data_IF_489758078165
#
_entry.id   IF_489758078165
#
_cell.length_a   1.000
_cell.length_b   1.000
_cell.length_c   1.000
_cell.angle_alpha   90.00
_cell.angle_beta   90.00
_cell.angle_gamma   90.00
#
_symmetry.space_group_name_H-M   'P 1'
#
loop_
_entity.id
_entity.type
_entity.pdbx_description
1 polymer ?
#
# COMPACT_ATOMS: atom_id res chain seq x y z
N UNK A 1 -15.82 19.86 29.70
CA UNK A 1 -15.45 21.04 28.23
C UNK A 1 -14.84 20.03 27.18
N UNK A 2 -15.80 19.94 26.04
CA UNK A 2 -15.10 19.26 24.89
C UNK A 2 -14.54 18.00 24.42
N UNK A 3 -15.43 17.16 24.61
CA UNK A 3 -14.83 16.09 23.65
C UNK A 3 -14.48 15.86 22.27
N UNK A 4 -13.28 15.55 22.03
CA UNK A 4 -12.44 16.16 20.26
C UNK A 4 -12.73 14.68 20.42
N UNK A 5 -13.59 14.82 19.60
CA UNK A 5 -13.64 13.07 18.82
C UNK A 5 -13.41 13.87 17.17
N UNK A 6 -12.17 13.11 16.43
CA UNK A 6 -11.62 13.51 15.75
C UNK A 6 -12.46 13.41 14.51
N UNK A 7 -12.88 14.18 13.57
CA UNK A 7 -13.73 14.00 12.98
C UNK A 7 -13.39 13.05 11.60
N UNK A 8 -14.20 11.98 11.93
CA UNK A 8 -14.09 10.65 10.94
C UNK A 8 -15.03 11.14 10.03
N UNK A 9 -14.58 11.29 8.71
CA UNK A 9 -14.83 11.57 7.41
C UNK A 9 -14.97 10.22 6.58
N UNK A 10 -16.57 9.95 6.30
CA UNK A 10 -16.80 9.05 5.13
C UNK A 10 -17.01 9.34 3.99
N UNK A 11 -15.64 9.13 3.29
CA UNK A 11 -15.07 8.49 1.53
C UNK A 11 -15.77 7.70 1.72
N UNK A 12 -16.48 7.13 0.25
CA UNK A 12 -16.46 5.74 -0.30
C UNK A 12 -16.94 4.64 0.80
N UNK A 13 -17.25 4.77 1.75
CA UNK A 13 -17.43 3.76 2.79
C UNK A 13 -16.35 3.40 3.46
N UNK A 14 -15.47 4.05 3.43
CA UNK A 14 -14.26 4.37 4.16
C UNK A 14 -14.04 4.98 5.37
N UNK A 15 -13.30 4.81 6.51
CA UNK A 15 -13.32 5.60 7.98
C UNK A 15 -11.71 6.25 7.40
N UNK A 16 -12.01 7.50 6.96
CA UNK A 16 -10.84 7.95 6.57
C UNK A 16 -9.88 8.09 8.01
N UNK A 17 -9.03 7.99 8.67
CA UNK A 17 -8.57 8.81 9.62
C UNK A 17 -7.40 9.60 8.99
N UNK A 18 -7.66 11.16 9.68
CA UNK A 18 -6.81 12.32 9.44
C UNK A 18 -5.40 11.54 9.49
N UNK A 19 -4.38 11.58 8.90
CA UNK A 19 -2.81 11.76 9.14
C UNK A 19 -2.82 12.32 10.75
N UNK A 20 -3.08 12.02 11.49
CA UNK A 20 -3.11 11.93 13.18
C UNK A 20 -1.44 11.58 13.30
N UNK A 21 -1.39 11.64 14.94
CA UNK A 21 -0.35 11.24 15.39
C UNK A 21 -0.02 9.88 15.62
N UNK A 22 -1.37 8.64 15.66
CA UNK A 22 -1.55 7.53 15.71
C UNK A 22 -1.11 6.78 14.17
N UNK A 23 -0.42 5.73 14.06
CA UNK A 23 -0.52 4.41 13.25
C UNK A 23 -1.57 4.45 12.57
N UNK A 24 -1.85 4.52 10.95
CA UNK A 24 -2.95 3.62 10.28
C UNK A 24 -3.35 2.22 10.63
N UNK A 25 -4.62 2.18 11.35
CA UNK A 25 -4.84 0.97 11.78
C UNK A 25 -4.55 -0.30 10.33
N UNK A 26 -4.46 -0.32 9.29
CA UNK A 26 -4.03 -1.31 8.73
C UNK A 26 -2.83 -1.34 8.62
N UNK A 27 -1.60 -0.60 9.40
CA UNK A 27 -0.19 -0.96 9.40
C UNK A 27 -0.10 -1.83 10.46
N UNK A 28 -1.08 -2.01 11.56
CA UNK A 28 -0.90 -2.63 12.44
C UNK A 28 -2.25 -4.07 12.93
N UNK A 29 -3.09 -3.79 12.42
CA UNK A 29 -4.13 -4.56 12.01
C UNK A 29 -4.06 -5.70 10.48
N UNK A 30 -4.16 -6.73 10.74
CA UNK A 30 -3.62 -7.53 9.30
C UNK A 30 -5.43 -7.73 9.02
N UNK A 31 -6.72 -7.93 9.86
CA UNK A 31 -7.71 -7.75 9.09
C UNK A 31 -8.22 -6.54 7.84
N UNK A 32 -7.77 -5.69 8.51
CA UNK A 32 -7.95 -3.62 7.93
C UNK A 32 -7.06 -4.25 6.69
N UNK A 33 -6.34 -4.86 6.96
CA UNK A 33 -5.05 -4.27 6.07
C UNK A 33 -5.65 -5.69 4.56
N UNK A 34 -6.01 -7.09 4.96
CA UNK A 34 -6.31 -7.83 4.01
C UNK A 34 -7.76 -7.32 3.32
N UNK A 35 -8.82 -6.79 3.98
CA UNK A 35 -10.17 -6.52 3.84
C UNK A 35 -9.87 -5.05 2.49
N UNK A 36 -9.19 -4.55 3.27
CA UNK A 36 -8.15 -3.06 1.96
C UNK A 36 -7.39 -3.68 0.63
N UNK A 37 -6.79 -4.64 0.78
CA UNK A 37 -5.98 -5.35 0.04
C UNK A 37 -6.69 -5.87 -0.99
N UNK A 38 -8.03 -6.85 -0.50
CA UNK A 38 -8.49 -7.58 -1.44
C UNK A 38 -9.37 -6.71 -2.25
N UNK A 39 -10.24 -5.92 -1.32
CA UNK A 39 -11.00 -4.43 -2.21
C UNK A 39 -10.09 -4.18 -3.68
N UNK A 40 -9.08 -3.41 -3.21
CA UNK A 40 -8.44 -3.33 -4.61
C UNK A 40 -7.48 -3.85 -5.32
N UNK A 41 -7.86 -5.67 -5.21
CA UNK A 41 -7.31 -7.00 -5.98
C UNK A 41 -8.59 -6.71 -6.74
N UNK A 42 -9.85 -6.69 -6.38
CA UNK A 42 -10.99 -6.67 -7.06
C UNK A 42 -11.27 -5.70 -8.03
N UNK A 43 -11.02 -4.47 -7.57
CA UNK A 43 -11.79 -3.16 -7.68
C UNK A 43 -10.49 -2.40 -9.08
N UNK A 44 -9.43 -3.06 -8.72
CA UNK A 44 -8.23 -1.50 -9.13
C UNK A 44 -6.73 -2.35 -9.40
N UNK A 45 -7.29 -3.81 -9.69
CA UNK A 45 -5.76 -5.13 -10.10
C UNK A 45 -4.88 -4.78 -9.48
N UNK A 46 -4.78 -4.66 -8.26
CA UNK A 46 -3.69 -4.62 -7.13
C UNK A 46 -2.74 -6.11 -7.68
N UNK A 47 -1.50 -6.13 -7.96
CA UNK A 47 -0.85 -7.17 -8.35
C UNK A 47 0.26 -7.08 -9.09
N UNK A 48 1.28 -8.04 -9.83
CA UNK A 48 1.15 -9.19 -9.61
C UNK A 48 1.12 -10.28 -8.31
N UNK A 49 -0.25 -11.40 -8.48
CA UNK A 49 0.35 -11.88 -6.97
C UNK A 49 2.11 -12.22 -6.69
N UNK A 50 3.28 -12.87 -7.43
CA UNK A 50 4.72 -12.95 -7.22
C UNK A 50 4.97 -12.15 -8.79
N UNK A 51 5.45 -10.97 -8.33
CA UNK A 51 6.13 -10.48 -9.64
C UNK A 51 7.02 -11.02 -10.68
N UNK A 52 8.30 -12.17 -9.59
CA UNK A 52 8.93 -13.43 -10.42
C UNK A 52 8.21 -14.24 -11.16
N UNK A 53 6.91 -14.41 -11.16
CA UNK A 53 6.08 -15.49 -11.07
C UNK A 53 5.60 -15.00 -12.84
N UNK A 54 5.39 -15.74 -14.00
CA UNK A 54 4.17 -15.62 -14.40
C UNK A 54 3.39 -15.42 -14.66
N UNK A 55 2.42 -14.28 -14.92
CA UNK A 55 1.03 -13.91 -14.45
C UNK A 55 0.33 -13.80 -16.28
N UNK A 56 -0.24 -15.13 -16.23
CA UNK A 56 -0.62 -14.52 -17.82
C UNK A 56 -2.24 -13.46 -17.38
N UNK A 57 -1.75 -12.61 -18.98
CA UNK A 57 -3.24 -11.77 -18.86
C UNK A 57 -2.83 -10.57 -17.70
N UNK A 58 -2.40 -10.79 -16.56
CA UNK A 58 -1.90 -9.33 -16.06
C UNK A 58 -1.87 -8.16 -16.24
N UNK A 59 -0.36 -8.36 -17.16
CA UNK A 59 0.49 -7.17 -17.61
C UNK A 59 -0.70 -6.74 -19.09
N UNK A 60 -1.04 -7.57 -19.89
CA UNK A 60 -1.50 -6.95 -20.84
C UNK A 60 -3.08 -6.49 -20.73
N UNK A 61 -3.76 -6.43 -19.52
CA UNK A 61 -4.76 -6.12 -19.49
C UNK A 61 -4.43 -4.48 -18.72
N UNK A 62 -2.91 -4.61 -18.02
CA UNK A 62 -2.76 -3.13 -17.39
C UNK A 62 -2.10 -2.42 -19.11
N UNK A 63 -1.53 -2.91 -20.01
CA UNK A 63 -1.27 -2.33 -21.00
C UNK A 63 -2.90 -1.70 -22.15
N UNK A 64 -3.76 -2.75 -21.79
CA UNK A 64 -5.10 -1.95 -22.27
C UNK A 64 -5.64 -1.00 -21.67
N UNK A 65 -5.80 -1.28 -20.38
CA UNK A 65 -6.04 0.27 -19.76
C UNK A 65 -5.60 1.11 -19.76
N UNK A 66 -3.65 1.29 -19.89
CA UNK A 66 -3.12 2.55 -20.43
C UNK A 66 -2.91 2.86 -21.31
N UNK A 67 -3.47 1.95 -22.40
CA UNK A 67 -3.34 2.00 -24.09
C UNK A 67 -1.52 1.99 -24.21
N UNK A 68 -1.02 1.14 -23.66
CA UNK A 68 0.43 1.26 -23.63
C UNK A 68 1.07 -0.05 -23.80
N UNK A 69 2.42 -0.50 -23.98
CA UNK A 69 2.82 -1.65 -24.28
C UNK A 69 2.99 -2.25 -22.35
N UNK A 70 3.69 -3.50 -23.22
CA UNK A 70 3.44 -4.26 -21.61
C UNK A 70 4.87 -4.21 -20.93
N UNK A 71 6.24 -3.58 -21.16
CA UNK A 71 7.35 -3.32 -20.83
C UNK A 71 7.41 -2.14 -20.24
N UNK A 72 6.70 -1.08 -20.53
CA UNK A 72 5.96 0.43 -20.24
C UNK A 72 5.55 0.47 -18.61
N UNK A 73 4.31 -0.42 -18.74
CA UNK A 73 3.50 -0.87 -17.79
C UNK A 73 3.84 -1.32 -16.73
N UNK A 74 4.59 -2.31 -17.16
CA UNK A 74 5.96 -3.36 -16.00
C UNK A 74 6.86 -2.21 -15.09
N UNK A 75 6.67 -0.79 -16.02
CA UNK A 75 7.81 0.07 -14.98
C UNK A 75 6.76 0.64 -14.03
N UNK A 76 5.64 0.33 -13.82
CA UNK A 76 4.83 1.70 -12.77
C UNK A 76 4.66 0.04 -11.44
N UNK A 77 5.28 0.63 -10.76
CA UNK A 77 5.63 0.12 -9.50
C UNK A 77 4.96 0.48 -8.39
N UNK A 78 4.75 -0.11 -6.67
CA UNK A 78 4.04 0.64 -5.97
C UNK A 78 5.46 1.79 -5.39
N UNK A 79 6.80 0.46 -5.05
CA UNK A 79 8.01 1.36 -4.69
C UNK A 79 8.39 2.87 -5.74
N UNK A 80 7.51 3.09 -7.16
CA UNK A 80 7.60 4.33 -7.67
C UNK A 80 6.74 5.09 -7.84
N UNK A 81 5.68 5.01 -6.90
CA UNK A 81 4.28 5.65 -6.94
C UNK A 81 4.47 6.90 -6.37
N UNK A 82 4.05 7.49 -6.37
CA UNK A 82 3.82 8.74 -5.22
C UNK A 82 2.56 8.58 -4.33
N UNK A 83 1.80 7.21 -4.18
CA UNK A 83 0.92 7.24 -3.19
C UNK A 83 1.64 6.12 -1.94
N UNK A 84 2.87 5.99 -2.38
CA UNK A 84 3.07 4.89 -1.60
C UNK A 84 4.66 5.84 -0.26
N UNK A 85 4.07 5.56 0.91
CA UNK A 85 4.30 5.82 1.45
C UNK A 85 5.38 5.08 2.35
N UNK A 86 6.72 5.77 2.79
CA UNK A 86 7.44 5.07 3.07
C UNK A 86 8.72 5.83 4.12
N UNK A 87 7.47 7.04 4.74
CA UNK A 87 8.23 7.97 5.81
C UNK A 87 8.80 6.84 6.89
N UNK A 88 9.44 7.47 8.14
CA UNK A 88 10.26 6.49 9.24
C UNK A 88 8.73 6.06 9.90
N UNK A 89 8.32 7.42 10.39
CA UNK A 89 6.94 6.68 10.88
C UNK A 89 6.04 6.37 10.49
N UNK A 90 5.64 5.68 9.20
CA UNK A 90 4.66 4.85 8.86
C UNK A 90 5.74 3.48 8.51
N UNK A 91 6.79 3.26 8.62
CA UNK A 91 7.57 2.09 8.33
C UNK A 91 7.77 1.42 9.66
N UNK A 92 7.66 2.77 10.63
CA UNK A 92 8.03 2.13 12.22
C UNK A 92 6.39 1.02 12.84
N UNK A 93 5.08 2.31 12.29
CA UNK A 93 3.77 1.58 12.31
C UNK A 93 4.01 -0.04 11.67
N UNK A 94 4.67 -0.23 11.08
CA UNK A 94 4.49 -1.62 10.26
C UNK A 94 5.44 -2.75 10.88
N UNK A 95 6.49 -2.47 11.43
CA UNK A 95 7.39 -2.61 12.15
C UNK A 95 6.61 -3.43 13.24
N UNK A 96 6.30 -2.19 14.15
CA UNK A 96 4.95 -2.54 15.07
C UNK A 96 4.39 -3.66 14.92
N UNK A 97 3.27 -3.53 13.56
CA UNK A 97 2.20 -4.38 13.92
C UNK A 97 2.94 -5.50 13.06
N UNK A 98 4.32 -6.34 12.75
CA UNK A 98 4.87 -7.38 12.35
C UNK A 98 5.48 -8.01 13.77
N UNK A 99 5.70 -7.45 14.72
CA UNK A 99 6.68 -7.60 15.97
C UNK A 99 5.80 -7.94 17.00
N UNK A 100 4.34 -7.85 16.70
CA UNK A 100 3.05 -8.53 17.68
C UNK A 100 3.51 -9.67 18.53
N UNK A 101 3.90 -10.76 17.98
CA UNK A 101 4.61 -11.74 18.84
C UNK A 101 6.29 -11.72 18.40
N UNK A 102 7.32 -10.85 18.64
CA UNK A 102 8.24 -11.43 18.83
C UNK A 102 8.97 -12.64 18.32
N UNK A 103 8.35 -12.76 17.42
CA UNK A 103 8.90 -14.14 17.18
C UNK A 103 10.45 -14.86 15.94
N UNK A 104 10.27 -13.20 15.11
CA UNK A 104 11.21 -12.84 14.11
C UNK A 104 11.65 -11.79 14.28
N UNK A 105 12.45 -10.83 13.37
CA UNK A 105 12.84 -10.01 13.03
C UNK A 105 11.86 -9.30 12.47
N UNK A 106 11.30 -8.26 12.66
CA UNK A 106 10.26 -7.68 11.58
C UNK A 106 10.89 -6.55 10.66
N UNK A 107 12.10 -6.29 10.61
CA UNK A 107 13.11 -5.52 9.38
C UNK A 107 12.79 -6.94 8.55
N UNK A 108 13.51 -8.22 8.41
CA UNK A 108 13.68 -9.28 7.63
C UNK A 108 12.19 -8.70 6.93
N UNK A 109 11.53 -8.80 6.94
CA UNK A 109 9.69 -8.73 6.22
C UNK A 109 9.84 -7.61 5.14
N UNK A 110 9.99 -5.99 6.29
CA UNK A 110 10.40 -4.84 5.68
C UNK A 110 11.45 -4.86 4.53
N UNK A 111 12.56 -5.59 4.25
CA UNK A 111 13.32 -5.61 3.25
C UNK A 111 13.25 -6.48 2.20
N UNK A 112 12.86 -7.51 2.57
CA UNK A 112 12.30 -8.67 1.42
C UNK A 112 11.32 -7.76 0.57
N UNK A 113 10.03 -7.45 1.32
CA UNK A 113 8.95 -7.41 0.34
C UNK A 113 9.33 -6.03 -0.14
N UNK A 114 9.56 -4.93 0.74
CA UNK A 114 10.04 -3.20 0.36
C UNK A 114 8.96 -2.76 1.07
N UNK A 115 8.26 -2.61 2.10
CA UNK A 115 6.99 -2.54 2.43
C UNK A 115 6.51 -0.82 2.12
N UNK A 116 5.46 -0.65 1.80
CA UNK A 116 5.12 0.79 2.40
C UNK A 116 3.88 1.34 2.49
N UNK A 117 3.26 2.53 2.52
CA UNK A 117 1.59 2.21 2.89
C UNK A 117 1.11 3.24 1.85
N UNK A 118 0.63 2.39 1.29
CA UNK A 118 -0.51 3.07 -0.24
C UNK A 118 -1.81 4.00 0.41
N UNK A 119 -1.33 5.20 0.32
CA UNK A 119 -1.97 6.09 0.48
C UNK A 119 -4.13 6.55 -0.18
N UNK A 120 -3.66 6.08 -1.27
CA UNK A 120 -5.04 5.69 -2.10
C UNK A 120 -6.13 4.50 -1.12
N UNK A 121 -5.78 3.37 -1.16
CA UNK A 121 -6.26 2.40 -0.38
C UNK A 121 -6.02 1.91 0.58
N UNK A 122 -5.48 2.94 1.45
CA UNK A 122 -4.98 2.41 3.20
C UNK A 122 -4.68 1.21 3.51
N UNK A 123 -3.62 0.73 3.62
CA UNK A 123 -3.04 -0.27 3.66
C UNK A 123 -1.53 -1.20 3.05
N UNK A 124 -0.80 -1.91 3.53
CA UNK A 124 0.53 -2.17 3.53
C UNK A 124 0.35 -3.02 2.24
N UNK A 125 1.19 -2.09 1.44
CA UNK A 125 1.32 -3.03 0.17
C UNK A 125 3.03 -2.84 0.03
N UNK A 126 3.68 -3.85 -1.02
CA UNK A 126 4.96 -4.56 -1.69
C UNK A 126 5.41 -3.58 -2.77
N UNK A 127 6.44 -3.24 -2.84
CA UNK A 127 6.81 -2.39 -3.71
C UNK A 127 6.68 -2.74 -4.84
N UNK A 128 6.84 -4.04 -5.41
CA UNK A 128 6.93 -4.51 -6.47
C UNK A 128 5.64 -4.87 -6.92
N UNK A 129 4.72 -4.82 -6.57
CA UNK A 129 3.17 -4.38 -7.03
C UNK A 129 3.35 -3.33 -7.49
N UNK A 130 1.85 -3.37 -8.11
CA UNK A 130 1.43 -2.35 -9.05
C UNK A 130 -0.35 -2.41 -8.68
N UNK A 131 -1.27 -1.49 -9.37
CA UNK A 131 -1.91 -1.22 -9.15
C UNK A 131 -2.59 -0.14 -10.24
N UNK A 132 -4.35 -0.31 -10.51
CA UNK A 132 -4.86 0.45 -12.33
C UNK A 132 -4.76 1.86 -11.83
N UNK A 133 -4.51 2.23 -10.44
CA UNK A 133 -4.46 4.16 -9.37
C UNK A 133 -3.45 4.19 -9.76
N UNK A 134 -1.69 3.76 -9.83
CA UNK A 134 -0.49 4.14 -10.25
C UNK A 134 -0.64 5.34 -10.10
N UNK A 135 0.54 5.91 -9.76
CA UNK A 135 0.46 8.09 -9.54
C UNK A 135 2.74 7.57 -10.02
N UNK A 136 2.48 8.54 -10.94
CA UNK A 136 4.04 8.54 -11.07
C UNK A 136 4.92 9.47 -10.22
N UNK A 137 5.98 9.27 -9.56
CA UNK A 137 6.59 9.91 -8.86
C UNK A 137 7.34 9.93 -7.44
N UNK A 138 7.13 8.86 -6.85
CA UNK A 138 7.72 8.23 -5.15
C UNK A 138 9.11 7.41 -5.71
N UNK A 139 8.94 6.69 -4.41
CA UNK A 139 7.67 7.01 -2.94
C UNK A 139 7.45 7.84 -1.84
N UNK A 140 7.07 8.50 -1.39
CA UNK A 140 7.25 9.66 -0.43
C UNK A 140 8.08 9.06 0.92
N UNK A 141 8.48 9.85 1.40
CA UNK A 141 9.92 9.43 2.34
C UNK A 141 9.75 10.98 3.13
N UNK A 142 10.72 10.93 3.99
CA UNK A 142 10.68 12.25 5.34
C UNK A 142 11.18 13.56 4.81
N UNK A 143 11.80 13.08 3.50
CA UNK A 143 12.18 14.81 2.83
C UNK A 143 11.70 15.25 1.64
N UNK A 144 10.16 14.43 1.66
CA UNK A 144 9.08 15.13 0.37
C UNK A 144 8.06 16.03 1.20
#
# INVERSE_FOLDING_TARGET
MMDDNPKLTVLLGKTVSAVGEACPTATTDIKENIKNRDWTIKNFGYGPLNPDAPDPGFWEKKAELWNSDVDTVKTARCGNCAAFDQTSKILDCMIEGINETKAADPYDVQDLANLGYCQLFKFKCAAARTCDAWLHGGPITDCD
#
